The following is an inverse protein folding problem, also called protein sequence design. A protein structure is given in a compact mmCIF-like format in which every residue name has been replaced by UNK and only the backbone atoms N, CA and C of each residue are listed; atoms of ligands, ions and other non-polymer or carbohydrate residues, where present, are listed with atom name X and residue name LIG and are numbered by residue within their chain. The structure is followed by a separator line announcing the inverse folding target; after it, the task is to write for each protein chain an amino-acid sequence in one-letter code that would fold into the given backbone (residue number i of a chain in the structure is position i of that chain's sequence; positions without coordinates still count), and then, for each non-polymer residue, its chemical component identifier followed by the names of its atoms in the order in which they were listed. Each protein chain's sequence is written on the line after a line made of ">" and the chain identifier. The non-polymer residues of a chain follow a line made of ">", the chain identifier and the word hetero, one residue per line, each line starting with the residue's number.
data_IF_468415374294
#
_entry.id   IF_468415374294
#
_cell.length_a   1.000
_cell.length_b   1.000
_cell.length_c   1.000
_cell.angle_alpha   90.00
_cell.angle_beta   90.00
_cell.angle_gamma   90.00
#
_symmetry.space_group_name_H-M   'P 1'
#
loop_
_entity.id
_entity.type
_entity.pdbx_description
1 polymer ?
2 polymer ?
3 non-polymer ?
4 non-polymer ?
5 water ?
#
# COMPACT_ATOMS: atom_id res chain seq x y z
N UNK A 1 -7.49 -12.24 7.22
CA UNK A 1 -6.20 -11.51 7.20
C UNK A 1 -5.34 -11.81 5.94
N UNK A 2 -4.78 -13.00 5.95
CA UNK A 2 -3.74 -13.42 5.02
C UNK A 2 -4.28 -13.32 3.58
N UNK A 3 -5.53 -13.73 3.38
CA UNK A 3 -6.09 -13.79 2.05
C UNK A 3 -6.86 -12.53 1.60
N UNK A 4 -6.79 -11.45 2.38
CA UNK A 4 -7.63 -10.24 2.16
C UNK A 4 -7.02 -9.49 0.96
N UNK A 5 -7.81 -9.27 -0.07
CA UNK A 5 -7.31 -8.51 -1.25
C UNK A 5 -7.79 -7.07 -1.18
N UNK A 6 -6.82 -6.13 -1.26
CA UNK A 6 -7.14 -4.69 -1.26
C UNK A 6 -6.37 -3.94 -2.30
N UNK A 7 -5.14 -4.38 -2.56
CA UNK A 7 -4.27 -3.63 -3.48
C UNK A 7 -4.76 -3.72 -4.93
N UNK A 8 -4.38 -2.75 -5.77
CA UNK A 8 -4.80 -2.80 -7.17
C UNK A 8 -4.20 -3.94 -7.97
N UNK A 9 -3.21 -4.63 -7.41
CA UNK A 9 -2.69 -5.80 -8.08
C UNK A 9 -3.60 -7.03 -7.95
N UNK A 10 -4.65 -6.89 -7.15
CA UNK A 10 -5.66 -7.93 -6.99
C UNK A 10 -5.09 -9.18 -6.29
N UNK A 11 -3.92 -9.04 -5.62
CA UNK A 11 -3.31 -10.16 -4.87
C UNK A 11 -3.42 -9.84 -3.35
N UNK A 12 -3.46 -10.87 -2.51
CA UNK A 12 -3.77 -10.67 -1.09
C UNK A 12 -2.61 -10.01 -0.29
N UNK A 13 -2.93 -9.59 0.96
CA UNK A 13 -1.93 -9.17 1.92
C UNK A 13 -0.76 -10.17 2.06
N UNK A 14 -1.07 -11.43 2.44
CA UNK A 14 -0.08 -12.51 2.48
C UNK A 14 1.13 -12.08 3.26
N UNK A 15 0.91 -11.30 4.32
CA UNK A 15 2.05 -10.92 5.20
C UNK A 15 3.04 -9.91 4.68
N UNK A 16 2.75 -9.33 3.51
CA UNK A 16 3.69 -8.47 2.80
C UNK A 16 3.60 -7.07 3.38
N UNK A 17 4.68 -6.32 3.35
CA UNK A 17 4.57 -4.85 3.78
C UNK A 17 3.53 -4.09 2.92
N UNK A 18 2.69 -3.31 3.59
CA UNK A 18 1.65 -2.53 2.92
C UNK A 18 1.55 -1.17 3.53
N UNK A 19 0.96 -0.26 2.78
CA UNK A 19 0.85 1.16 3.17
C UNK A 19 -0.51 1.64 2.76
N UNK A 20 -1.17 2.45 3.60
CA UNK A 20 -2.55 2.85 3.33
C UNK A 20 -2.51 4.18 2.60
N UNK A 21 -3.20 4.24 1.47
CA UNK A 21 -3.33 5.52 0.74
C UNK A 21 -4.07 6.59 1.64
N UNK A 22 -3.48 7.78 1.77
CA UNK A 22 -4.11 8.85 2.54
C UNK A 22 -5.39 9.46 1.90
N UNK A 23 -5.59 9.25 0.60
CA UNK A 23 -6.79 9.76 -0.06
C UNK A 23 -7.98 8.82 -0.28
N UNK A 24 -7.69 7.56 -0.60
CA UNK A 24 -8.72 6.57 -0.78
C UNK A 24 -8.71 5.46 0.28
N UNK A 25 -7.73 5.52 1.18
CA UNK A 25 -7.67 4.64 2.38
C UNK A 25 -7.58 3.18 2.02
N UNK A 26 -7.04 2.90 0.83
CA UNK A 26 -6.80 1.53 0.38
C UNK A 26 -5.41 1.07 0.81
N UNK A 27 -5.33 -0.15 1.32
CA UNK A 27 -4.02 -0.75 1.63
C UNK A 27 -3.36 -1.25 0.32
N UNK A 28 -2.14 -0.79 0.06
CA UNK A 28 -1.39 -1.10 -1.15
C UNK A 28 -0.07 -1.74 -0.76
N UNK A 29 0.37 -2.76 -1.52
CA UNK A 29 1.69 -3.34 -1.20
C UNK A 29 2.79 -2.32 -1.48
N UNK A 30 3.79 -2.26 -0.61
CA UNK A 30 4.97 -1.41 -0.86
C UNK A 30 5.56 -1.67 -2.23
N UNK A 31 5.69 -2.95 -2.61
CA UNK A 31 6.31 -3.25 -3.92
C UNK A 31 5.52 -2.67 -5.06
N UNK A 32 4.20 -2.81 -4.99
CA UNK A 32 3.34 -2.30 -6.04
C UNK A 32 3.42 -0.78 -6.17
N UNK A 33 3.57 -0.14 -5.02
CA UNK A 33 3.64 1.32 -4.94
C UNK A 33 5.03 1.85 -5.29
N UNK A 34 6.00 0.96 -5.54
CA UNK A 34 7.41 1.41 -5.79
C UNK A 34 8.05 2.17 -4.60
N UNK A 35 7.83 1.64 -3.42
CA UNK A 35 8.33 2.18 -2.13
C UNK A 35 9.25 1.19 -1.47
N UNK A 36 10.41 1.65 -0.99
CA UNK A 36 11.33 0.78 -0.23
C UNK A 36 10.99 0.81 1.24
N UNK A 37 11.18 -0.33 1.90
CA UNK A 37 10.96 -0.45 3.32
C UNK A 37 11.76 0.59 4.12
N UNK A 38 12.96 0.89 3.64
CA UNK A 38 13.87 1.83 4.30
C UNK A 38 13.57 3.32 4.01
N UNK A 39 12.63 3.59 3.10
CA UNK A 39 12.33 4.96 2.71
C UNK A 39 10.83 5.17 2.44
N UNK A 40 10.04 4.96 3.48
CA UNK A 40 8.60 5.13 3.44
C UNK A 40 8.27 6.62 3.55
N UNK A 41 7.40 7.13 2.66
CA UNK A 41 7.05 8.54 2.73
C UNK A 41 6.19 8.80 3.99
N UNK A 42 6.20 10.02 4.53
CA UNK A 42 5.29 10.27 5.65
C UNK A 42 3.81 10.43 5.24
N UNK A 43 3.56 10.84 4.01
CA UNK A 43 2.22 10.82 3.45
C UNK A 43 2.26 10.04 2.16
N UNK A 44 1.32 9.09 2.00
CA UNK A 44 1.31 8.24 0.82
C UNK A 44 0.01 8.46 0.08
N UNK A 45 0.13 8.77 -1.21
CA UNK A 45 -1.03 8.82 -2.10
C UNK A 45 -0.79 7.86 -3.30
N UNK A 46 -1.75 6.94 -3.51
CA UNK A 46 -1.55 5.84 -4.45
C UNK A 46 -1.69 6.34 -5.89
N UNK A 47 -1.21 5.54 -6.83
CA UNK A 47 -1.16 5.92 -8.22
C UNK A 47 -2.55 6.17 -8.77
N UNK A 48 -3.52 5.36 -8.38
CA UNK A 48 -4.91 5.57 -8.85
C UNK A 48 -5.44 6.91 -8.44
N UNK A 49 -5.11 7.35 -7.22
CA UNK A 49 -5.57 8.63 -6.73
C UNK A 49 -4.85 9.77 -7.47
N UNK A 50 -3.55 9.60 -7.68
CA UNK A 50 -2.72 10.57 -8.44
C UNK A 50 -3.15 10.77 -9.91
N UNK A 51 -3.75 9.74 -10.51
CA UNK A 51 -4.24 9.80 -11.90
C UNK A 51 -5.61 10.48 -12.02
N UNK A 52 -6.07 11.13 -10.94
CA UNK A 52 -7.46 11.68 -10.78
C UNK A 52 -8.53 10.61 -10.59
N UNK B 1 2.84 7.73 7.46
CA UNK B 1 1.89 6.84 6.74
C UNK B 1 1.46 5.68 7.65
N UNK B 2 0.23 5.19 7.47
CA UNK B 2 -0.24 4.03 8.22
C UNK B 2 0.22 2.77 7.49
N UNK B 3 1.18 2.06 8.07
CA UNK B 3 1.79 0.94 7.37
C UNK B 3 1.56 -0.30 8.19
N UNK B 4 1.79 -1.46 7.58
CA UNK B 4 1.83 -2.73 8.31
C UNK B 4 2.87 -3.62 7.76
N UNK B 5 3.47 -4.44 8.62
CA UNK B 5 4.56 -5.35 8.26
C UNK B 5 5.81 -4.65 7.72
N UNK B 6 6.08 -3.41 8.16
CA UNK B 6 7.33 -2.76 7.73
C UNK B 6 8.40 -2.80 8.80
X LIG C 1 12.59 -2.67 -0.49
X LIG C 1 11.83 -2.62 0.69
X LIG C 1 14.02 -3.12 -0.17
X LIG C 1 14.85 -2.95 -1.30
X LIG C 1 14.58 -2.44 1.10
X LIG C 1 15.05 -1.12 0.87
X LIG D 1 -0.21 -5.09 -4.75
X LIG E 1 -5.55 6.11 -3.28
#
# INVERSE_FOLDING_TARGET
>A
SWDLVTCFCMKPFAGRPMIECNECHTWIHLSCAKIRKSNVPEVFVCQKCRDS
>B
ARTKQTARKST
>C hetero
1 GOL C1 O1 C2 O2 C3 O3
>D hetero
1 ZN ZN
>E hetero
1 ZN ZN
#
